data_IF_532711614714
#
_entry.id   IF_532711614714
#
_cell.length_a   1.000
_cell.length_b   1.000
_cell.length_c   1.000
_cell.angle_alpha   90.00
_cell.angle_beta   90.00
_cell.angle_gamma   90.00
#
_symmetry.space_group_name_H-M   'P 1'
#
loop_
_entity.id
_entity.type
_entity.pdbx_description
1 polymer ?
#
# COMPACT_ATOMS: atom_id res chain seq x y z
N UNK A 1 -20.07 9.69 -1.93
CA UNK A 1 -19.76 9.32 -0.72
C UNK A 1 -19.07 8.17 -0.41
N UNK A 2 -18.35 8.49 0.50
CA UNK A 2 -16.85 6.88 0.34
C UNK A 2 -17.46 5.89 0.94
N UNK A 3 -17.00 4.44 0.09
CA UNK A 3 -17.72 3.80 0.39
C UNK A 3 -16.56 2.74 1.71
N UNK A 4 -16.75 3.04 3.38
CA UNK A 4 -15.94 2.76 4.35
C UNK A 4 -15.75 1.45 4.49
N UNK A 5 -15.30 0.20 4.73
CA UNK A 5 -15.35 -0.64 5.12
C UNK A 5 -14.44 -0.69 6.80
N UNK A 6 -14.30 -0.18 7.28
CA UNK A 6 -13.39 0.10 8.51
C UNK A 6 -12.87 1.46 8.98
N UNK A 7 -12.33 2.35 9.62
CA UNK A 7 -11.37 3.08 10.04
C UNK A 7 -10.89 2.43 11.78
N UNK A 8 -9.77 2.18 12.23
CA UNK A 8 -8.93 1.57 13.26
C UNK A 8 -7.67 2.07 13.89
N UNK A 9 -6.96 1.99 14.50
CA UNK A 9 -5.57 2.43 14.92
C UNK A 9 -4.78 1.20 15.13
N UNK A 10 -3.72 1.10 14.75
CA UNK A 10 -2.53 0.15 14.82
C UNK A 10 -1.41 0.72 14.58
N UNK A 11 0.10 -0.17 14.36
CA UNK A 11 1.40 0.06 13.65
C UNK A 11 1.12 -0.21 12.17
N UNK A 12 1.45 0.81 11.65
CA UNK A 12 1.91 0.07 9.81
C UNK A 12 3.17 -0.82 9.74
N UNK A 13 2.50 -1.64 9.16
CA UNK A 13 3.17 -2.69 9.53
C UNK A 13 4.41 -2.65 7.77
N UNK A 14 4.38 -1.66 7.03
CA UNK A 14 5.05 -1.76 5.86
C UNK A 14 5.59 -0.78 5.47
N UNK A 15 6.02 -0.89 3.98
CA UNK A 15 6.46 0.49 3.52
C UNK A 15 8.02 1.45 4.59
N UNK A 16 8.31 2.79 4.22
CA UNK A 16 9.49 3.30 4.97
C UNK A 16 8.92 3.66 6.18
N UNK A 17 7.91 3.57 6.67
CA UNK A 17 6.90 3.96 7.54
C UNK A 17 6.72 2.54 8.79
N UNK A 18 7.25 1.68 8.32
CA UNK A 18 6.66 0.38 9.25
C UNK A 18 7.48 0.10 10.91
N UNK A 19 6.17 0.55 11.38
CA UNK A 19 7.03 0.47 13.23
C UNK A 19 6.17 1.52 13.57
N UNK A 20 5.68 2.43 12.61
CA UNK A 20 4.74 3.57 13.19
C UNK A 20 3.24 3.69 13.87
N UNK A 21 2.91 3.92 14.94
CA UNK A 21 1.49 4.13 15.15
C UNK A 21 0.96 4.86 13.87
N UNK A 22 -0.23 4.36 13.36
CA UNK A 22 -1.24 4.89 12.58
C UNK A 22 -2.70 4.71 12.60
N UNK A 23 -2.87 5.33 12.05
CA UNK A 23 -4.56 5.50 12.02
C UNK A 23 -4.87 4.77 10.48
N UNK A 24 -5.46 3.83 10.09
CA UNK A 24 -5.78 3.14 8.78
C UNK A 24 -7.36 3.41 8.61
N UNK A 25 -7.77 3.71 7.20
CA UNK A 25 -9.22 3.96 6.50
C UNK A 25 -9.11 3.19 5.80
N UNK A 26 -9.85 2.04 5.80
CA UNK A 26 -9.92 0.81 4.61
C UNK A 26 -11.37 1.16 3.79
N UNK A 27 -10.96 1.58 2.93
CA UNK A 27 -12.27 1.69 1.82
C UNK A 27 -12.46 0.04 0.76
N UNK A 28 -13.90 0.02 0.28
CA UNK A 28 -14.50 -1.17 0.06
C UNK A 28 -14.58 -1.55 -1.45
N UNK A 29 -14.28 -2.31 -2.37
CA UNK A 29 -13.86 -2.51 -3.86
C UNK A 29 -12.86 -2.76 -3.72
N UNK A 30 -12.78 -3.27 -5.54
CA UNK A 30 -10.89 -3.33 -5.73
C UNK A 30 -11.13 -3.66 -7.35
N UNK A 31 -10.83 -3.07 -8.05
CA UNK A 31 -10.73 -3.37 -9.63
C UNK A 31 -9.58 -4.51 -9.88
N UNK A 32 -8.88 -5.17 -9.17
CA UNK A 32 -8.01 -6.31 -9.22
C UNK A 32 -8.84 -7.57 -8.54
N UNK A 33 -7.89 -8.99 -8.71
CA UNK A 33 -8.56 -10.21 -7.83
C UNK A 33 -6.75 -10.80 -7.82
N UNK A 34 -6.39 -10.24 -7.25
CA UNK A 34 -4.70 -11.14 -6.92
C UNK A 34 -5.18 -12.46 -6.17
N UNK A 35 -4.14 -13.39 -7.00
CA UNK A 35 -3.59 -14.62 -6.56
C UNK A 35 -3.79 -14.62 -4.68
N UNK A 36 -3.06 -14.00 -4.11
CA UNK A 36 -2.69 -13.81 -2.97
C UNK A 36 -3.05 -12.71 -1.84
N UNK A 37 -4.45 -11.84 -2.33
CA UNK A 37 -5.06 -11.01 -1.72
C UNK A 37 -5.44 -11.57 -0.31
N UNK A 38 -4.76 -10.68 0.85
CA UNK A 38 -5.07 -10.69 2.57
C UNK A 38 -6.05 -10.27 2.78
N UNK A 39 -6.87 -9.38 1.98
CA UNK A 39 -8.25 -8.67 2.52
C UNK A 39 -9.53 -8.92 1.34
N UNK A 40 -9.53 -9.91 0.81
CA UNK A 40 -10.80 -10.38 0.27
C UNK A 40 -12.02 -10.08 1.02
N UNK A 41 -11.81 -10.15 2.63
CA UNK A 41 -12.84 -9.87 3.43
C UNK A 41 -13.64 -8.72 3.09
N UNK A 42 -12.83 -7.14 3.09
CA UNK A 42 -13.10 -6.51 2.94
C UNK A 42 -13.78 -5.31 1.91
N UNK A 43 -14.39 -6.24 0.70
CA UNK A 43 -14.83 -6.16 -0.80
C UNK A 43 -16.40 -5.68 -0.38
N UNK A 44 -16.84 -6.35 0.48
CA UNK A 44 -18.51 -7.25 0.40
C UNK A 44 -19.36 -6.45 1.60
N UNK A 45 -18.83 -5.54 2.71
CA UNK A 45 -19.73 -4.80 3.98
C UNK A 45 -18.62 -3.16 3.96
N UNK A 46 -19.77 -1.81 4.05
CA UNK A 46 -18.87 -0.87 3.47
C UNK A 46 -20.29 -0.30 4.30
N UNK A 47 -19.93 1.24 4.90
CA UNK A 47 -20.71 1.99 5.17
C UNK A 47 -20.56 3.30 4.19
N UNK A 48 -21.35 4.00 3.75
CA UNK A 48 -21.35 5.40 3.47
C UNK A 48 -20.90 6.45 4.05
N UNK A 49 -20.03 6.94 4.07
CA UNK A 49 -19.64 8.15 4.80
C UNK A 49 -19.06 9.11 4.01
N UNK A 50 -19.39 10.45 4.57
CA UNK A 50 -19.50 11.93 4.10
C UNK A 50 -17.64 12.02 4.34
N UNK A 51 -16.79 12.37 3.18
CA UNK A 51 -15.38 12.58 3.20
C UNK A 51 -15.05 14.13 4.78
N UNK A 52 -16.02 14.46 5.44
CA UNK A 52 -15.59 15.25 6.41
C UNK A 52 -15.82 14.31 7.73
N UNK A 53 -16.83 13.57 7.95
CA UNK A 53 -17.09 12.44 8.18
C UNK A 53 -15.62 11.53 9.18
N UNK A 54 -15.25 11.42 7.59
CA UNK A 54 -13.67 10.40 7.44
C UNK A 54 -13.02 10.79 7.83
N UNK A 55 -12.23 12.26 8.05
CA UNK A 55 -11.36 13.16 8.19
C UNK A 55 -11.72 13.44 9.99
N UNK A 56 -12.73 13.70 10.07
CA UNK A 56 -13.11 14.02 11.33
C UNK A 56 -12.68 12.48 12.17
N UNK A 57 -13.20 11.36 12.19
CA UNK A 57 -12.83 10.08 12.75
C UNK A 57 -11.84 10.09 12.49
N UNK A 58 -10.28 9.96 11.55
CA UNK A 58 -9.16 9.70 11.55
C UNK A 58 -8.15 10.92 12.64
N UNK A 59 -8.74 12.12 12.53
CA UNK A 59 -8.18 13.24 13.61
C UNK A 59 -8.63 12.97 15.13
N UNK A 60 -9.87 12.42 15.02
CA UNK A 60 -9.78 11.75 16.73
C UNK A 60 -9.28 10.63 16.81
N UNK A 61 -8.50 9.65 16.20
CA UNK A 61 -7.67 8.94 16.68
C UNK A 61 -6.36 9.27 17.14
N UNK A 62 -6.15 10.82 17.33
CA UNK A 62 -4.73 11.37 18.06
C UNK A 62 -3.58 11.19 17.24
N UNK A 63 -3.68 10.12 15.95
CA UNK A 63 -2.50 9.87 15.87
C UNK A 63 -1.53 10.44 14.22
N UNK A 64 -0.55 10.64 14.63
CA UNK A 64 0.45 11.61 13.42
C UNK A 64 0.51 10.79 11.62
N UNK A 65 0.38 9.76 12.05
CA UNK A 65 0.27 9.11 11.40
C UNK A 65 -0.90 8.56 10.45
N UNK A 66 -1.13 8.88 9.39
CA UNK A 66 -2.71 7.84 8.96
C UNK A 66 -2.41 7.25 7.34
N UNK A 67 -3.24 6.53 7.08
CA UNK A 67 -2.88 5.53 5.31
C UNK A 67 -4.31 5.28 5.41
N UNK A 68 -4.50 5.90 4.10
CA UNK A 68 -5.93 5.45 2.99
C UNK A 68 -5.62 4.62 2.07
N UNK A 69 -6.36 2.97 2.27
CA UNK A 69 -5.97 1.78 1.96
C UNK A 69 -7.32 1.23 1.56
N UNK A 70 -6.87 0.08 0.95
CA UNK A 70 -8.13 -0.91 1.10
C UNK A 70 -9.30 -0.81 -0.26
N UNK A 71 -9.99 -1.82 -0.78
CA UNK A 71 -9.21 -2.44 -1.85
C UNK A 71 -9.32 -1.40 -3.28
N UNK A 72 -8.19 -0.97 -3.53
CA UNK A 72 -7.60 0.19 -4.46
C UNK A 72 -8.15 1.40 -4.06
N UNK A 73 -8.04 2.12 -2.96
CA UNK A 73 -8.65 3.49 -2.62
C UNK A 73 -8.57 4.73 -4.14
N UNK A 74 -8.13 4.80 -5.07
CA UNK A 74 -7.93 5.72 -6.15
C UNK A 74 -9.51 5.32 -7.13
N UNK A 75 -10.00 4.09 -7.03
CA UNK A 75 -11.65 3.78 -7.27
C UNK A 75 -12.26 5.26 -6.71
N UNK A 76 -12.60 5.82 -5.66
CA UNK A 76 -13.53 6.49 -4.92
C UNK A 76 -12.48 7.66 -5.48
N UNK A 77 -13.40 8.71 -6.23
CA UNK A 77 -12.95 9.82 -7.00
C UNK A 77 -12.89 11.07 -5.90
N UNK A 78 -13.34 10.30 -5.02
CA UNK A 78 -13.24 11.90 -3.37
C UNK A 78 -12.06 11.53 -2.76
N UNK A 79 -11.50 10.49 -2.85
CA UNK A 79 -10.02 10.05 -2.27
C UNK A 79 -8.99 10.99 -2.22
N UNK A 80 -8.74 12.05 -3.73
CA UNK A 80 -7.88 13.33 -3.80
C UNK A 80 -8.14 14.38 -2.70
N UNK A 81 -9.26 14.45 -2.58
CA UNK A 81 -10.27 15.02 -1.79
C UNK A 81 -9.89 14.75 -0.34
N UNK A 82 -9.99 13.90 0.12
CA UNK A 82 -9.83 12.85 1.35
C UNK A 82 -8.31 12.97 1.89
N UNK A 83 -7.78 13.06 0.78
CA UNK A 83 -5.85 13.08 1.25
C UNK A 83 -5.34 14.52 1.42
N UNK A 84 -6.11 15.70 0.46
CA UNK A 84 -5.76 16.60 0.84
C UNK A 84 -6.35 17.21 2.26
N UNK A 85 -7.60 17.27 2.84
CA UNK A 85 -7.93 17.10 3.80
C UNK A 85 -7.41 16.86 4.98
N UNK A 86 -7.23 15.84 5.07
CA UNK A 86 -6.07 15.82 6.21
C UNK A 86 -4.87 15.76 6.12
N UNK A 87 -4.19 16.24 4.98
CA UNK A 87 -2.55 16.74 5.01
C UNK A 87 -3.14 18.38 5.62
N UNK A 88 -4.00 18.90 5.11
CA UNK A 88 -4.62 20.38 5.75
C UNK A 88 -4.72 20.45 7.21
N UNK A 89 -5.51 19.12 7.84
CA UNK A 89 -5.16 18.62 8.98
C UNK A 89 -3.59 18.47 10.08
N UNK A 90 -2.79 18.89 9.18
CA UNK A 90 -1.11 18.50 9.54
C UNK A 90 -0.65 17.13 9.64
N UNK A 91 -1.70 16.02 9.39
CA UNK A 91 -1.25 14.66 9.21
C UNK A 91 -0.75 14.37 8.52
N UNK A 92 0.70 13.44 8.37
CA UNK A 92 1.14 12.57 7.58
C UNK A 92 0.22 11.69 6.69
N UNK A 93 -0.33 11.59 5.41
CA UNK A 93 -1.31 10.53 4.55
C UNK A 93 -0.15 10.01 3.87
N UNK A 94 -0.71 8.33 4.13
CA UNK A 94 -0.05 7.25 3.44
C UNK A 94 -1.40 7.01 2.70
N UNK A 95 -0.89 6.45 1.04
CA UNK A 95 -1.90 6.01 0.27
C UNK A 95 -1.44 4.86 -0.54
N UNK A 96 -2.04 3.59 0.09
CA UNK A 96 -1.49 2.48 -0.63
C UNK A 96 -2.31 1.64 -1.58
N UNK A 97 -1.69 2.31 -2.88
CA UNK A 97 -2.52 1.88 -4.33
C UNK A 97 -1.74 0.48 -4.55
N UNK A 98 -2.63 0.14 -5.93
CA UNK A 98 -2.18 -1.29 -6.63
C UNK A 98 -1.53 -0.87 -7.86
N UNK A 99 -1.43 0.24 -8.01
CA UNK A 99 -0.45 1.07 -9.10
C UNK A 99 -1.03 0.40 -10.88
N UNK A 100 -2.39 0.38 -10.80
CA UNK A 100 -3.35 0.18 -11.94
C UNK A 100 -4.37 1.71 -12.16
N UNK A 101 -4.52 2.61 -11.39
CA UNK A 101 -4.92 3.69 -11.58
C UNK A 101 -3.95 4.86 -11.24
N UNK A 102 -4.49 6.50 -12.33
CA UNK A 102 -3.72 7.48 -11.75
C UNK A 102 -3.27 8.05 -10.92
N UNK A 103 -1.69 8.11 -10.41
CA UNK A 103 -1.80 8.14 -8.90
C UNK A 103 -1.66 9.98 -8.78
N UNK A 104 -1.86 10.53 -10.14
CA UNK A 104 -0.96 11.89 -9.97
C UNK A 104 -2.21 12.80 -9.63
N UNK A 105 -3.31 12.59 -9.19
CA UNK A 105 -4.32 13.08 -8.44
C UNK A 105 -4.21 13.52 -7.02
N UNK A 106 -3.28 12.54 -6.46
CA UNK A 106 -2.83 12.95 -5.11
C UNK A 106 -1.96 14.46 -4.98
N UNK A 107 -2.64 14.55 -3.65
CA UNK A 107 -2.22 16.03 -2.92
C UNK A 107 -0.62 15.62 -2.89
N UNK A 108 0.36 16.55 -3.24
CA UNK A 108 2.03 16.65 -3.22
C UNK A 108 2.19 16.26 -1.81
N UNK A 109 1.97 16.85 -0.75
CA UNK A 109 2.24 16.09 0.73
C UNK A 109 2.13 14.82 1.31
N UNK A 110 1.40 13.80 0.46
CA UNK A 110 0.81 12.98 0.91
C UNK A 110 2.20 11.95 0.13
N UNK A 111 2.21 10.71 0.59
CA UNK A 111 3.09 9.30 -0.02
C UNK A 111 2.20 8.78 -0.39
N UNK A 112 2.79 8.45 -1.68
CA UNK A 112 1.89 6.93 -2.43
C UNK A 112 2.91 5.98 -2.65
N UNK A 113 2.29 5.14 -1.59
CA UNK A 113 2.94 3.60 -1.41
C UNK A 113 2.35 2.51 -3.02
N UNK A 114 2.85 2.60 -4.20
CA UNK A 114 2.44 1.98 -4.74
C UNK A 114 2.66 0.81 -5.37
N UNK A 115 1.98 -0.41 -5.31
CA UNK A 115 2.31 -1.55 -5.28
C UNK A 115 2.18 -2.41 -6.88
N UNK A 116 3.32 -2.35 -7.18
CA UNK A 116 3.81 -2.73 -8.90
C UNK A 116 3.07 -4.32 -9.01
N UNK A 117 2.33 -4.60 -9.56
CA UNK A 117 1.92 -5.83 -9.51
C UNK A 117 2.69 -7.27 -10.14
N UNK A 118 2.93 -8.07 -9.53
CA UNK A 118 3.94 -9.27 -10.37
C UNK A 118 3.43 -10.15 -10.76
N UNK A 119 3.72 -10.75 -11.79
CA UNK A 119 3.22 -12.03 -12.35
C UNK A 119 2.35 -13.14 -11.40
N UNK A 120 2.78 -13.44 -10.75
CA UNK A 120 2.30 -14.61 -9.39
C UNK A 120 1.44 -13.57 -8.82
N UNK A 121 0.77 -12.67 -8.83
CA UNK A 121 -0.17 -11.59 -8.66
C UNK A 121 -1.46 -12.39 -9.75
N UNK A 122 -1.21 -12.78 -10.74
CA UNK A 122 -1.80 -12.83 -12.18
C UNK A 122 -2.88 -11.65 -12.70
N UNK A 123 -2.18 -10.24 -12.34
CA UNK A 123 -2.41 -8.95 -12.62
C UNK A 123 -1.62 -7.80 -13.02
N UNK A 124 -0.44 -8.23 -13.37
CA UNK A 124 1.02 -7.78 -13.96
C UNK A 124 0.25 -7.09 -15.42
N UNK A 125 -0.59 -7.06 -16.00
CA UNK A 125 -1.36 -6.73 -17.23
C UNK A 125 -1.75 -5.52 -17.21
N UNK A 126 -2.43 -5.42 -15.43
CA UNK A 126 -3.27 -4.21 -14.55
C UNK A 126 -2.73 -3.10 -14.25
N UNK A 127 -1.53 -3.19 -14.10
CA UNK A 127 -0.17 -2.14 -13.94
C UNK A 127 -0.24 -0.61 -14.94
N UNK A 128 -0.54 0.00 -14.58
CA UNK A 128 -0.30 1.35 -15.28
C UNK A 128 1.07 2.10 -15.06
N UNK A 129 1.82 1.51 -15.80
CA UNK A 129 3.32 1.89 -15.57
C UNK A 129 3.49 2.91 -15.99
N UNK A 130 3.24 4.05 -16.87
CA UNK A 130 3.19 5.66 -17.21
C UNK A 130 3.32 5.87 -15.40
N UNK A 131 2.79 5.28 -14.23
CA UNK A 131 2.91 6.16 -13.05
C UNK A 131 4.22 5.86 -12.65
N UNK A 132 5.05 4.93 -13.27
CA UNK A 132 6.57 5.40 -13.20
C UNK A 132 7.07 6.30 -12.92
N UNK A 133 6.61 6.97 -14.08
CA UNK A 133 7.02 8.00 -14.47
C UNK A 133 6.11 9.77 -14.00
N UNK A 134 4.92 9.03 -13.10
CA UNK A 134 4.37 10.44 -11.94
C UNK A 134 4.87 10.00 -10.68
N UNK A 135 5.55 9.34 -10.50
CA UNK A 135 6.13 9.35 -8.96
C UNK A 135 6.81 10.54 -8.53
N UNK A 136 6.68 10.69 -7.05
CA UNK A 136 6.77 11.87 -6.44
C UNK A 136 7.80 11.61 -5.55
N UNK A 137 8.86 13.02 -5.49
CA UNK A 137 9.99 12.45 -3.85
C UNK A 137 10.09 11.75 -3.12
N UNK A 138 8.67 11.65 -2.67
CA UNK A 138 8.86 10.90 -1.23
C UNK A 138 8.32 9.55 -1.19
N UNK A 139 6.98 9.38 -3.06
CA UNK A 139 6.65 8.00 -2.61
C UNK A 139 7.22 7.11 -2.92
N UNK A 140 6.94 5.89 -2.73
CA UNK A 140 7.83 4.40 -2.24
C UNK A 140 6.90 3.39 -3.52
N UNK A 141 7.54 1.93 -4.09
CA UNK A 141 7.18 1.33 -5.25
C UNK A 141 7.43 0.10 -4.39
N UNK A 142 6.33 -0.59 -4.16
CA UNK A 142 6.37 -1.95 -3.58
C UNK A 142 6.05 -2.89 -4.60
N UNK A 143 6.78 -3.64 -4.51
CA UNK A 143 6.83 -5.29 -5.27
C UNK A 143 6.15 -6.62 -3.88
N UNK A 144 5.19 -7.20 -4.02
CA UNK A 144 4.86 -8.27 -3.76
C UNK A 144 5.35 -9.61 -4.24
N UNK A 145 5.98 -10.45 -3.62
CA UNK A 145 6.90 -11.73 -4.47
C UNK A 145 6.17 -12.93 -3.85
N UNK A 146 6.12 -14.24 -4.98
CA UNK A 146 5.71 -15.23 -4.62
C UNK A 146 6.81 -16.12 -4.86
N UNK A 147 7.83 -15.35 -5.40
CA UNK A 147 8.30 -16.61 -6.12
C UNK A 147 9.89 -16.16 -6.92
N UNK A 148 10.71 -17.10 -7.34
CA UNK A 148 11.99 -16.25 -8.52
C UNK A 148 11.85 -15.34 -9.44
N UNK A 149 10.76 -15.86 -10.29
CA UNK A 149 9.63 -15.22 -11.32
C UNK A 149 9.23 -14.00 -11.27
N UNK A 150 8.44 -13.57 -10.20
CA UNK A 150 8.39 -11.95 -9.74
C UNK A 150 9.63 -11.53 -8.71
N UNK A 151 10.69 -11.79 -8.46
CA UNK A 151 12.21 -11.35 -7.79
C UNK A 151 12.90 -10.56 -9.14
N UNK A 152 12.89 -11.52 -10.37
CA UNK A 152 13.87 -11.07 -11.38
C UNK A 152 13.02 -10.19 -12.36
N UNK A 153 11.15 -9.97 -12.02
CA UNK A 153 10.47 -9.32 -12.84
C UNK A 153 10.63 -7.77 -11.78
N UNK A 154 10.82 -8.02 -10.35
CA UNK A 154 10.80 -6.62 -9.62
C UNK A 154 12.31 -6.28 -9.90
N UNK A 155 13.29 -7.35 -9.74
CA UNK A 155 14.26 -6.43 -10.39
C UNK A 155 14.68 -5.40 -11.28
N UNK A 156 14.12 -5.81 -12.42
CA UNK A 156 14.24 -5.35 -13.40
C UNK A 156 13.42 -3.95 -13.59
N UNK A 157 12.49 -3.69 -12.98
CA UNK A 157 11.76 -1.94 -12.70
C UNK A 157 12.52 -1.71 -11.37
N UNK A 158 12.21 -2.25 -10.43
CA UNK A 158 13.69 -1.65 -9.58
C UNK A 158 14.65 -1.11 -9.79
N UNK A 159 15.24 -1.63 -10.44
CA UNK A 159 16.62 -0.80 -11.19
C UNK A 159 16.28 0.60 -11.96
N UNK A 160 15.17 0.57 -12.49
CA UNK A 160 14.71 1.95 -13.34
C UNK A 160 13.73 3.21 -12.24
N UNK A 161 13.32 2.36 -11.06
CA UNK A 161 13.06 3.82 -9.84
C UNK A 161 13.90 3.94 -8.87
N UNK A 162 14.80 2.96 -8.30
CA UNK A 162 15.52 2.87 -6.97
C UNK A 162 16.28 4.19 -6.71
N UNK A 163 16.71 4.95 -7.97
CA UNK A 163 17.16 6.41 -7.74
C UNK A 163 16.81 7.66 -6.91
N UNK A 164 15.80 7.65 -7.17
CA UNK A 164 14.94 8.55 -6.69
C UNK A 164 13.38 8.30 -5.46
N UNK A 165 13.60 6.79 -5.63
CA UNK A 165 12.72 6.35 -4.42
C UNK A 165 12.98 5.30 -3.81
N UNK A 166 12.10 5.21 -2.82
CA UNK A 166 12.54 4.08 -1.64
C UNK A 166 11.97 2.15 -2.76
N UNK A 167 12.43 1.43 -2.52
CA UNK A 167 11.97 0.44 -3.45
C UNK A 167 11.70 -0.90 -2.04
N UNK A 168 10.42 -1.57 -2.20
CA UNK A 168 9.90 -2.22 -1.37
C UNK A 168 9.72 -4.07 -1.59
N UNK A 169 11.08 -4.92 -1.47
CA UNK A 169 10.39 -6.59 -1.73
C UNK A 169 9.69 -6.97 -0.68
N UNK A 170 8.64 -7.42 -0.54
CA UNK A 170 7.77 -7.95 0.41
C UNK A 170 7.24 -9.35 -0.16
N UNK A 171 7.73 -10.69 0.26
CA UNK A 171 7.45 -12.19 0.56
C UNK A 171 5.67 -12.12 0.88
N UNK A 172 5.26 -12.90 0.13
CA UNK A 172 4.10 -13.51 0.03
C UNK A 172 3.94 -14.47 1.11
N UNK A 173 3.37 -14.50 2.37
CA UNK A 173 3.55 -15.06 3.69
C UNK A 173 3.04 -16.90 3.13
N UNK A 174 3.74 -17.79 3.62
CA UNK A 174 3.66 -19.23 3.24
C UNK A 174 3.58 -19.30 2.16
N UNK A 175 4.46 -18.55 1.20
CA UNK A 175 4.83 -19.12 -0.87
C UNK A 175 5.66 -18.50 -0.27
N UNK A 176 6.23 -16.91 -0.13
CA UNK A 176 8.16 -17.07 -0.51
C UNK A 176 8.87 -16.71 0.90
N UNK A 177 9.39 -17.64 0.91
CA UNK A 177 10.52 -17.28 2.40
C UNK A 177 11.04 -16.70 2.94
N UNK A 178 11.42 -15.21 3.83
CA UNK A 178 12.04 -14.07 3.97
C UNK A 178 13.65 -14.29 3.72
N UNK A 179 14.09 -15.46 4.36
CA UNK A 179 15.08 -15.59 4.29
C UNK A 179 15.96 -16.19 2.75
N UNK A 180 14.75 -16.48 2.07
CA UNK A 180 15.40 -17.20 0.58
C UNK A 180 15.59 -15.67 0.03
N UNK A 181 14.36 -15.22 -0.13
CA UNK A 181 14.61 -13.44 -0.62
C UNK A 181 15.50 -12.95 -0.24
N UNK A 182 15.89 -12.48 1.08
CA UNK A 182 16.93 -11.78 1.54
C UNK A 182 18.24 -12.79 0.92
N UNK A 183 18.37 -13.73 0.87
CA UNK A 183 19.66 -14.39 0.23
C UNK A 183 19.64 -13.97 -1.51
N UNK A 184 18.37 -13.88 -2.33
CA UNK A 184 18.76 -13.42 -3.13
C UNK A 184 19.19 -12.04 -3.44
N UNK A 185 18.40 -10.89 -2.64
CA UNK A 185 18.40 -9.43 -2.95
C UNK A 185 20.27 -9.69 -2.44
N UNK A 186 21.17 -10.47 -1.34
CA UNK A 186 22.10 -9.88 -1.15
C UNK A 186 23.23 -10.66 -1.85
N UNK A 187 22.41 -11.70 -2.84
CA UNK A 187 23.71 -12.33 -3.82
C UNK A 187 23.32 -11.11 -4.88
N UNK A 188 22.55 -10.34 -5.69
CA UNK A 188 22.21 -9.89 -6.37
C UNK A 188 22.49 -8.46 -6.59
N UNK A 189 22.84 -8.31 -4.85
CA UNK A 189 23.10 -6.68 -4.26
C UNK A 189 21.90 -5.95 -4.94
N UNK A 190 20.79 -6.11 -4.71
CA UNK A 190 20.14 -5.36 -5.29
C UNK A 190 19.27 -3.98 -4.55
N UNK A 191 19.03 -2.66 -4.95
CA UNK A 191 19.03 -1.13 -4.32
C UNK A 191 16.93 -1.67 -3.91
N UNK A 192 16.92 -2.17 -3.00
CA UNK A 192 15.98 -2.68 -2.13
C UNK A 192 15.70 -2.91 -0.73
N UNK A 193 14.31 -2.15 -0.28
CA UNK A 193 14.45 -3.06 1.48
C UNK A 193 13.56 -4.23 1.02
N UNK A 194 14.06 -4.97 2.18
CA UNK A 194 12.96 -6.39 2.29
C UNK A 194 12.21 -5.32 3.38
N UNK A 195 10.88 -6.02 2.92
CA UNK A 195 9.91 -5.54 3.65
C UNK A 195 8.74 -6.18 4.24
N UNK A 196 9.04 -6.93 5.77
CA UNK A 196 8.16 -7.58 6.12
C UNK A 196 7.06 -6.83 6.59
N UNK A 197 5.92 -7.72 6.81
CA UNK A 197 4.55 -7.57 6.94
C UNK A 197 4.85 -7.76 8.84
N UNK A 198 5.03 -6.41 8.81
CA UNK A 198 5.23 -6.85 10.51
C UNK A 198 3.94 -6.97 11.46
N UNK A 199 3.02 -6.47 11.02
CA UNK A 199 1.63 -6.85 11.27
C UNK A 199 1.12 -8.11 11.58
N UNK A 200 1.64 -9.35 10.76
CA UNK A 200 1.49 -10.42 10.61
C UNK A 200 2.53 -11.00 12.07
N UNK A 201 3.26 -10.54 12.41
CA UNK A 201 4.09 -11.34 13.44
C UNK A 201 3.52 -10.37 14.88
N UNK A 202 2.80 -9.55 14.95
CA UNK A 202 1.93 -9.31 15.97
C UNK A 202 0.98 -9.46 16.60
N UNK A 203 0.32 -9.93 15.54
CA UNK A 203 -1.30 -9.81 15.59
C UNK A 203 -1.55 -11.58 15.23
N UNK A 204 -2.86 -12.09 15.57
CA UNK A 204 -3.37 -13.31 14.86
C UNK A 204 -3.41 -13.56 13.76
N UNK A 205 -3.65 -14.51 12.41
CA UNK A 205 -3.75 -13.89 11.48
C UNK A 205 -5.63 -13.46 11.26
N UNK A 206 -6.38 -14.56 12.28
CA UNK A 206 -7.68 -14.00 12.02
C UNK A 206 -8.32 -12.63 12.79
N UNK A 207 -7.24 -11.64 13.30
CA UNK A 207 -7.64 -10.59 13.88
C UNK A 207 -7.73 -9.32 12.73
N UNK A 208 -8.12 -8.56 13.07
CA UNK A 208 -9.37 -7.59 11.84
C UNK A 208 -8.92 -6.43 12.74
N UNK A 209 -9.31 -5.14 12.50
CA UNK A 209 -8.66 -3.84 13.03
C UNK A 209 -7.83 -3.61 14.00
N UNK A 210 -7.12 -4.42 13.53
CA UNK A 210 -5.36 -4.27 14.02
C UNK A 210 -4.35 -3.94 13.22
#
# INVERSE_FOLDING_TARGET
>A
MLKVHEIFASIQGESGFAGWPCGFLRLSGCNLACSWCDTLYAGDSFAEMAVADAVAALVGLDLPLVEITGGEPLLAPETPGLVAALADAGLTVLVETNGSLDISGLDARAVAVMDVKCPGSGMERRNDYANLDRLRPRDEVKFVLTDRADYEFAREIAARVWTGHMVHFSPVPGRLDPARLAAWMVADRVRARLSLQLHKYIWSPDARGV
#
